data_IF_807217037698
#
_entry.id   IF_807217037698
#
_cell.length_a   1.000
_cell.length_b   1.000
_cell.length_c   1.000
_cell.angle_alpha   90.00
_cell.angle_beta   90.00
_cell.angle_gamma   90.00
#
_symmetry.space_group_name_H-M   'P 1'
#
loop_
_entity.id
_entity.type
_entity.pdbx_description
1 polymer ?
#
# COMPACT_ATOMS: atom_id res chain seq x y z
N UNK A 1 -17.93 -17.78 2.35
CA UNK A 1 -18.23 -16.32 2.32
C UNK A 1 -17.70 -15.90 0.56
N UNK A 2 -16.45 -16.33 -0.08
CA UNK A 2 -16.25 -15.83 -1.60
C UNK A 2 -17.16 -16.80 -2.26
N UNK A 3 -17.80 -17.59 -1.87
CA UNK A 3 -18.54 -18.62 -2.94
C UNK A 3 -19.58 -18.36 -3.35
N UNK A 4 -20.01 -17.59 -1.91
CA UNK A 4 -21.44 -16.63 -2.29
C UNK A 4 -21.94 -15.26 -2.87
N UNK A 5 -20.31 -14.82 -3.19
CA UNK A 5 -20.41 -13.83 -4.47
C UNK A 5 -19.36 -13.87 -5.54
N UNK A 6 -18.70 -14.84 -5.27
CA UNK A 6 -17.60 -15.26 -6.40
C UNK A 6 -18.26 -16.18 -7.01
N UNK A 7 -17.87 -16.81 -7.85
CA UNK A 7 -18.63 -17.85 -8.99
C UNK A 7 -17.80 -19.18 -8.51
N UNK A 8 -17.88 -20.29 -8.68
CA UNK A 8 -17.64 -21.76 -8.04
C UNK A 8 -15.95 -21.67 -8.54
N UNK A 9 -15.50 -21.09 -9.26
CA UNK A 9 -13.87 -21.05 -9.65
C UNK A 9 -13.58 -19.78 -9.45
N UNK A 10 -12.15 -19.45 -9.11
CA UNK A 10 -11.56 -17.74 -8.92
C UNK A 10 -10.31 -17.74 -8.95
N UNK A 11 -9.21 -16.79 -9.59
CA UNK A 11 -8.09 -17.29 -9.93
C UNK A 11 -7.13 -16.72 -8.65
N UNK A 12 -7.36 -15.33 -8.04
CA UNK A 12 -6.90 -15.53 -6.57
C UNK A 12 -7.29 -15.09 -5.32
N UNK A 13 -6.89 -16.05 -4.24
CA UNK A 13 -6.88 -15.86 -2.94
C UNK A 13 -5.83 -15.20 -2.83
N UNK A 14 -5.99 -13.71 -1.75
CA UNK A 14 -5.01 -13.59 -0.84
C UNK A 14 -5.55 -13.59 0.64
N UNK A 15 -3.86 -13.74 1.05
CA UNK A 15 -4.40 -13.85 2.48
C UNK A 15 -2.73 -13.00 3.52
N UNK A 16 -2.75 -13.40 4.30
CA UNK A 16 -1.44 -13.50 5.67
C UNK A 16 -0.70 -14.27 5.12
N UNK A 17 0.50 -14.52 5.51
CA UNK A 17 1.28 -16.12 5.91
C UNK A 17 0.80 -16.94 7.06
N UNK A 18 0.28 -15.94 7.70
CA UNK A 18 -0.26 -17.08 9.11
C UNK A 18 -1.75 -17.39 8.70
N UNK A 19 -2.48 -17.38 7.66
CA UNK A 19 -3.72 -17.51 7.71
C UNK A 19 -3.80 -18.79 6.54
N UNK A 20 -2.36 -19.09 6.18
CA UNK A 20 -2.11 -20.02 4.90
C UNK A 20 -2.45 -21.17 5.63
N UNK A 21 -1.55 -21.73 7.21
CA UNK A 21 -2.02 -23.42 7.47
C UNK A 21 -3.53 -23.74 7.44
N UNK A 22 -4.14 -22.81 8.56
CA UNK A 22 -5.62 -22.78 8.71
C UNK A 22 -6.54 -23.07 7.18
N UNK A 23 -6.29 -21.54 6.31
CA UNK A 23 -7.46 -21.74 5.20
C UNK A 23 -6.67 -22.53 4.22
N UNK A 24 -5.64 -23.43 3.74
CA UNK A 24 -4.78 -24.01 3.08
C UNK A 24 -5.62 -25.18 3.30
N UNK A 25 -5.64 -25.51 4.52
CA UNK A 25 -6.38 -26.97 4.66
C UNK A 25 -7.72 -27.15 4.83
N UNK A 26 -8.84 -26.03 5.20
CA UNK A 26 -10.05 -26.17 5.09
C UNK A 26 -10.32 -25.62 3.79
N UNK A 27 -9.53 -24.85 2.93
CA UNK A 27 -10.24 -25.09 1.48
C UNK A 27 -9.55 -26.02 0.74
N UNK A 28 -8.61 -26.36 0.94
CA UNK A 28 -7.91 -27.53 0.35
C UNK A 28 -8.73 -28.97 0.47
N UNK A 29 -9.38 -29.27 1.79
CA UNK A 29 -10.25 -30.62 1.94
C UNK A 29 -11.35 -30.34 1.11
N UNK A 30 -11.68 -29.06 0.77
CA UNK A 30 -12.94 -29.07 -0.13
C UNK A 30 -12.78 -29.22 -1.64
N UNK A 31 -11.52 -28.91 -2.17
CA UNK A 31 -10.57 -29.02 -3.19
C UNK A 31 -10.60 -30.18 -3.43
N UNK A 32 -10.59 -30.98 -2.87
CA UNK A 32 -10.25 -32.54 -3.18
C UNK A 32 -11.62 -33.07 -3.51
N UNK A 33 -12.76 -32.70 -3.04
CA UNK A 33 -14.05 -33.22 -3.91
C UNK A 33 -14.69 -32.48 -4.71
N UNK A 34 -14.11 -31.11 -5.28
CA UNK A 34 -14.42 -30.43 -6.53
C UNK A 34 -13.43 -29.71 -7.43
N UNK A 35 -13.55 -30.07 -8.62
CA UNK A 35 -12.34 -29.27 -9.71
C UNK A 35 -12.26 -28.28 -8.94
N UNK A 36 -10.44 -28.56 -8.98
CA UNK A 36 -9.89 -26.66 -9.14
C UNK A 36 -10.59 -25.48 -8.73
N UNK A 37 -10.93 -25.08 -7.86
CA UNK A 37 -11.74 -23.99 -7.28
C UNK A 37 -10.99 -23.00 -7.49
N UNK A 38 -9.80 -23.02 -6.86
CA UNK A 38 -8.19 -21.67 -7.03
C UNK A 38 -7.45 -22.20 -7.53
N UNK A 39 -6.69 -21.20 -8.59
CA UNK A 39 -5.43 -21.33 -9.01
C UNK A 39 -4.66 -21.01 -8.42
N UNK A 40 -4.70 -19.58 -7.45
CA UNK A 40 -3.12 -19.23 -7.05
C UNK A 40 -3.63 -18.52 -5.45
N UNK A 41 -2.72 -19.11 -4.82
CA UNK A 41 -2.87 -18.29 -3.37
C UNK A 41 -1.87 -17.17 -3.35
N UNK A 42 -2.24 -15.99 -3.02
CA UNK A 42 -0.72 -15.22 -2.92
C UNK A 42 -1.05 -14.57 -1.23
N UNK A 43 0.50 -15.33 -0.50
CA UNK A 43 0.45 -14.58 1.29
C UNK A 43 1.35 -13.46 1.14
N UNK A 44 0.79 -12.57 1.66
CA UNK A 44 1.70 -11.15 2.34
C UNK A 44 2.70 -11.58 3.42
N UNK A 45 3.69 -11.49 3.60
CA UNK A 45 4.32 -11.35 5.08
C UNK A 45 4.04 -9.90 6.27
N UNK A 46 4.54 -10.38 6.99
CA UNK A 46 4.12 -9.97 8.09
C UNK A 46 5.26 -8.52 8.51
N UNK A 47 4.14 -7.54 9.18
CA UNK A 47 4.93 -6.16 9.71
C UNK A 47 5.39 -6.67 10.89
N UNK A 48 6.14 -6.34 11.35
CA UNK A 48 7.12 -6.59 12.72
C UNK A 48 7.69 -4.94 13.13
N UNK A 49 7.94 -4.95 14.15
CA UNK A 49 9.06 -3.86 15.10
C UNK A 49 10.22 -4.68 15.04
N UNK A 50 11.51 -4.10 15.05
CA UNK A 50 12.49 -4.52 14.71
C UNK A 50 12.90 -5.55 15.90
N UNK A 51 13.13 -7.07 15.11
CA UNK A 51 13.71 -7.89 16.52
C UNK A 51 12.48 -9.02 16.61
N UNK A 52 11.07 -8.02 16.41
CA UNK A 52 9.74 -8.93 16.94
C UNK A 52 8.79 -8.72 16.32
N UNK A 53 7.81 -9.46 15.89
CA UNK A 53 6.88 -9.98 15.48
C UNK A 53 5.57 -9.41 15.79
N UNK A 54 5.18 -8.35 15.02
CA UNK A 54 4.21 -7.24 15.30
C UNK A 54 2.85 -8.18 15.59
N UNK A 55 2.09 -8.17 16.56
CA UNK A 55 0.86 -9.09 17.17
C UNK A 55 0.10 -8.30 18.60
N UNK A 56 -1.18 -8.92 18.01
CA UNK A 56 -2.18 -8.36 19.54
C UNK A 56 -2.10 -9.20 20.57
N UNK A 57 -1.46 -10.50 20.48
CA UNK A 57 -1.75 -11.46 21.83
C UNK A 57 -0.46 -10.80 22.30
N UNK A 58 1.02 -10.63 21.85
CA UNK A 58 2.22 -10.29 22.16
C UNK A 58 1.79 -8.74 22.86
N UNK A 59 0.72 -8.18 22.72
CA UNK A 59 0.97 -6.85 23.34
C UNK A 59 1.48 -5.61 22.34
N UNK A 60 2.25 -6.17 21.22
CA UNK A 60 3.74 -5.10 20.97
C UNK A 60 2.92 -5.02 19.65
N UNK A 61 1.84 -4.21 19.42
CA UNK A 61 1.23 -3.59 18.03
C UNK A 61 0.74 -2.01 18.31
N UNK A 62 1.17 -1.42 16.90
CA UNK A 62 0.73 -0.63 16.73
C UNK A 62 -0.30 -0.24 16.35
N UNK A 63 -1.68 0.81 16.85
CA UNK A 63 -2.85 0.73 15.91
C UNK A 63 -2.89 1.70 14.56
N UNK A 64 -3.96 2.07 13.76
CA UNK A 64 -3.44 2.68 12.43
C UNK A 64 -3.59 4.18 12.82
N UNK A 65 -4.04 4.69 13.48
CA UNK A 65 -4.39 6.11 14.40
C UNK A 65 -2.86 6.19 15.03
N UNK A 66 -2.87 5.51 15.85
CA UNK A 66 -1.28 5.52 16.09
C UNK A 66 -0.15 5.50 15.37
N UNK A 67 -0.03 5.26 13.85
CA UNK A 67 0.78 5.40 13.31
C UNK A 67 1.14 6.78 11.67
N UNK A 68 -0.71 6.70 12.08
CA UNK A 68 -0.62 8.38 11.49
C UNK A 68 -0.27 9.57 11.97
N UNK A 69 -0.71 9.52 13.62
CA UNK A 69 0.62 10.71 14.75
C UNK A 69 1.95 10.66 13.84
N UNK A 70 2.30 9.47 13.31
CA UNK A 70 4.21 9.85 13.38
C UNK A 70 4.20 10.04 11.24
N UNK A 71 3.20 9.01 10.74
CA UNK A 71 3.29 9.36 9.46
C UNK A 71 2.41 9.86 9.05
N UNK A 72 2.57 10.27 7.31
CA UNK A 72 0.93 10.55 6.60
C UNK A 72 0.38 10.03 6.09
N UNK A 73 -0.59 9.45 5.62
CA UNK A 73 -0.89 8.35 4.67
C UNK A 73 0.10 8.31 3.62
N UNK A 74 0.60 8.73 2.63
CA UNK A 74 1.13 8.78 1.36
C UNK A 74 2.36 8.31 1.97
N UNK A 75 3.16 8.67 2.86
CA UNK A 75 4.20 8.20 3.93
C UNK A 75 4.47 6.31 4.18
N UNK A 76 3.24 6.37 4.86
CA UNK A 76 2.95 4.71 5.36
C UNK A 76 2.65 4.26 3.80
N UNK A 77 2.11 4.31 3.28
CA UNK A 77 1.59 4.23 1.72
C UNK A 77 2.97 3.66 0.82
N UNK A 78 3.93 4.65 0.86
CA UNK A 78 5.24 4.56 0.26
C UNK A 78 5.85 3.93 1.15
N UNK A 79 5.86 3.63 2.22
CA UNK A 79 6.43 2.50 2.86
C UNK A 79 6.32 1.10 2.61
N UNK A 80 5.11 0.85 2.73
CA UNK A 80 4.91 -0.48 2.33
C UNK A 80 4.79 -1.20 0.79
N UNK A 81 5.10 -0.21 -0.45
CA UNK A 81 5.70 -0.17 -1.17
C UNK A 81 6.52 -0.33 -1.86
N UNK A 82 7.47 0.46 -0.60
CA UNK A 82 8.81 0.33 -0.76
C UNK A 82 9.59 -1.32 -0.33
N UNK A 83 8.59 -1.92 -0.21
CA UNK A 83 9.21 -3.57 0.31
C UNK A 83 8.65 -4.45 -0.87
N UNK A 84 9.09 -5.45 -1.34
CA UNK A 84 8.11 -6.83 -1.60
C UNK A 84 7.40 -7.33 -0.77
N UNK A 85 6.38 -7.95 -1.52
CA UNK A 85 5.14 -8.23 -1.36
C UNK A 85 5.61 -9.68 -0.12
N UNK A 86 6.49 -10.09 -0.60
CA UNK A 86 6.96 -11.79 -0.09
C UNK A 86 8.63 -11.48 1.26
N UNK A 87 8.32 -10.09 1.51
CA UNK A 87 9.44 -9.69 2.34
C UNK A 87 9.04 -9.55 3.76
N UNK A 88 9.20 -9.68 4.61
CA UNK A 88 8.85 -8.85 6.57
C UNK A 88 9.16 -7.29 6.05
N UNK A 89 8.22 -6.52 6.37
CA UNK A 89 8.35 -5.18 6.55
C UNK A 89 9.46 -4.46 7.79
N UNK A 90 9.92 -3.87 8.08
CA UNK A 90 10.22 -3.60 9.74
C UNK A 90 9.77 -2.25 9.63
N UNK A 91 8.72 -2.21 11.14
CA UNK A 91 8.27 -0.95 11.69
C UNK A 91 9.60 0.14 12.21
N UNK A 92 10.21 0.51 11.75
CA UNK A 92 11.06 1.35 12.77
C UNK A 92 11.12 3.22 12.26
N UNK A 93 11.75 3.36 12.86
CA UNK A 93 11.80 5.90 12.37
C UNK A 93 12.71 5.40 11.22
N UNK A 94 13.89 5.08 11.47
CA UNK A 94 14.87 4.67 10.46
C UNK A 94 14.24 4.37 9.06
N UNK A 95 13.29 3.31 8.93
CA UNK A 95 12.46 2.72 7.54
C UNK A 95 11.44 4.35 6.92
N UNK A 96 10.85 4.65 8.07
CA UNK A 96 9.71 6.08 8.03
C UNK A 96 10.78 7.23 7.56
N UNK A 97 12.07 7.25 7.66
CA UNK A 97 12.54 8.47 7.12
C UNK A 97 13.07 8.59 5.70
N UNK A 98 13.53 6.81 5.06
CA UNK A 98 13.60 6.85 3.78
C UNK A 98 12.07 6.80 2.94
N UNK A 99 10.92 6.49 3.57
CA UNK A 99 9.78 7.05 2.74
C UNK A 99 9.37 8.40 2.57
N UNK A 100 9.91 9.29 3.74
CA UNK A 100 10.02 10.52 3.77
C UNK A 100 10.81 10.85 2.87
N UNK A 101 12.23 10.20 2.52
CA UNK A 101 13.10 10.96 1.33
C UNK A 101 12.60 10.51 0.10
N UNK A 102 11.87 9.14 0.11
CA UNK A 102 11.41 8.96 -1.19
C UNK A 102 10.50 9.79 -1.69
N UNK A 103 9.32 10.47 -0.80
CA UNK A 103 8.32 11.32 -0.99
C UNK A 103 8.60 12.67 -1.64
N UNK A 104 9.59 13.24 -1.04
CA UNK A 104 10.46 14.50 -1.71
C UNK A 104 11.11 13.77 -2.68
N UNK A 105 11.65 13.04 -2.67
CA UNK A 105 12.69 12.73 -4.23
C UNK A 105 11.34 12.86 -5.17
N UNK A 106 10.19 11.86 -4.85
CA UNK A 106 9.33 12.07 -5.91
C UNK A 106 8.28 13.27 -6.60
N UNK A 107 8.05 14.08 -5.02
CA UNK A 107 7.79 15.69 -5.52
C UNK A 107 8.65 16.95 -6.37
N UNK A 108 9.85 16.42 -5.75
CA UNK A 108 10.89 17.98 -6.19
C UNK A 108 11.60 17.46 -6.94
N UNK A 109 11.83 15.80 -7.73
CA UNK A 109 12.55 15.97 -9.04
C UNK A 109 12.17 15.13 -10.07
N UNK A 110 11.16 13.67 -9.58
CA UNK A 110 10.19 13.34 -10.48
C UNK A 110 9.42 13.82 -11.05
N UNK A 111 8.29 14.42 -10.13
CA UNK A 111 7.11 14.78 -11.03
C UNK A 111 7.17 17.08 -11.02
N UNK A 112 8.31 17.02 -10.87
CA UNK A 112 8.79 18.48 -11.23
C UNK A 112 9.88 18.32 -12.45
N UNK A 113 10.50 17.61 -13.21
CA UNK A 113 11.20 17.33 -14.37
C UNK A 113 10.03 16.87 -14.89
N UNK A 114 9.26 15.87 -14.89
CA UNK A 114 8.40 15.33 -15.69
C UNK A 114 7.78 17.03 -16.18
N UNK A 115 6.89 17.66 -15.39
CA UNK A 115 6.29 18.97 -15.83
C UNK A 115 6.98 19.81 -16.84
N UNK A 116 8.29 20.13 -16.30
CA UNK A 116 9.41 20.69 -16.95
C UNK A 116 9.47 20.19 -18.34
N UNK A 117 9.57 19.05 -18.65
CA UNK A 117 9.37 17.96 -19.81
C UNK A 117 8.18 18.11 -20.41
N UNK A 118 6.85 17.51 -20.16
CA UNK A 118 5.84 17.93 -20.38
C UNK A 118 5.40 19.63 -21.02
N UNK A 119 6.01 20.87 -20.69
CA UNK A 119 6.07 21.86 -21.30
C UNK A 119 4.55 22.47 -20.19
N UNK A 120 3.92 21.81 -19.51
CA UNK A 120 3.40 22.38 -18.38
C UNK A 120 3.71 23.34 -17.27
N UNK A 121 5.05 23.13 -17.15
CA UNK A 121 5.77 23.83 -16.01
C UNK A 121 6.25 25.71 -16.59
N UNK A 122 5.14 26.36 -16.63
CA UNK A 122 5.81 28.33 -16.93
C UNK A 122 6.54 28.50 -15.59
N UNK A 123 8.17 28.48 -16.01
CA UNK A 123 8.91 28.95 -14.60
C UNK A 123 8.80 30.66 -14.55
N UNK A 124 7.54 30.72 -13.75
CA UNK A 124 7.36 32.28 -13.24
C UNK A 124 8.71 32.22 -12.14
N UNK A 125 9.22 33.58 -12.90
CA UNK A 125 10.44 34.16 -11.93
C UNK A 125 10.15 35.08 -10.72
N UNK A 126 8.98 34.41 -10.05
CA UNK A 126 8.66 34.82 -8.86
C UNK A 126 8.82 33.45 -7.68
N UNK A 127 9.18 33.36 -6.91
CA UNK A 127 9.77 32.53 -5.37
C UNK A 127 8.18 32.00 -4.76
N UNK A 128 7.40 33.12 -5.02
CA UNK A 128 6.06 32.57 -4.39
C UNK A 128 4.86 31.68 -5.19
N UNK A 129 5.41 31.42 -6.70
CA UNK A 129 4.21 31.19 -7.80
C UNK A 129 4.54 29.70 -7.97
N UNK A 130 5.21 28.68 -6.90
CA UNK A 130 5.00 26.89 -7.07
C UNK A 130 3.36 26.79 -6.78
N UNK A 131 2.38 26.56 -7.87
CA UNK A 131 1.28 25.74 -7.52
C UNK A 131 1.28 24.52 -7.96
N UNK A 132 0.81 23.77 -6.72
CA UNK A 132 1.08 22.55 -6.71
C UNK A 132 0.22 21.78 -7.70
N UNK A 133 -0.63 22.03 -8.10
CA UNK A 133 -1.31 21.44 -9.14
C UNK A 133 -2.36 22.37 -9.99
N UNK A 134 -1.91 22.60 -11.90
CA UNK A 134 -2.52 23.67 -13.12
C UNK A 134 -4.02 22.88 -12.79
N UNK A 135 -5.15 24.06 -13.29
CA UNK A 135 -6.51 24.43 -12.93
C UNK A 135 -6.77 22.56 -13.32
N UNK A 136 -6.31 22.14 -14.56
CA UNK A 136 -6.92 20.32 -14.81
C UNK A 136 -6.79 19.93 -13.50
N UNK A 137 -5.71 20.20 -13.04
CA UNK A 137 -5.20 19.12 -11.68
C UNK A 137 -6.21 19.41 -10.53
N UNK A 138 -6.47 20.43 -10.68
CA UNK A 138 -7.61 20.71 -9.26
C UNK A 138 -8.51 20.22 -9.79
N UNK A 139 -9.11 20.43 -10.78
CA UNK A 139 -10.79 19.63 -11.36
C UNK A 139 -10.28 18.04 -11.38
N UNK A 140 -9.60 17.14 -11.68
CA UNK A 140 -9.66 16.15 -11.31
C UNK A 140 -9.56 15.84 -10.05
N UNK A 141 -8.69 16.46 -9.43
CA UNK A 141 -8.61 15.92 -7.81
C UNK A 141 -10.22 16.46 -7.07
N UNK A 142 -10.60 16.90 -7.53
CA UNK A 142 -11.92 17.71 -6.84
C UNK A 142 -13.03 16.40 -7.22
N UNK A 143 -13.23 16.16 -8.64
CA UNK A 143 -13.73 14.96 -9.26
C UNK A 143 -13.60 13.72 -8.35
N UNK A 144 -12.57 13.14 -8.36
CA UNK A 144 -11.57 11.97 -7.23
C UNK A 144 -12.37 11.97 -5.82
N UNK A 145 -12.49 13.36 -5.11
CA UNK A 145 -12.46 13.64 -3.89
C UNK A 145 -14.03 13.28 -3.60
N UNK A 146 -14.73 13.89 -4.65
CA UNK A 146 -16.64 13.87 -5.22
C UNK A 146 -17.10 12.63 -5.33
N UNK A 147 -16.36 11.30 -6.28
CA UNK A 147 -17.00 10.22 -6.59
C UNK A 147 -16.93 9.65 -5.22
N UNK A 148 -17.74 9.73 -4.32
CA UNK A 148 -18.09 8.72 -3.53
C UNK A 148 -19.52 7.96 -3.83
#
# INVERSE_FOLDING_TARGET
MANTVLDSHFDIHTGVIDVEFLACLTERSHLEFTNSWLSYFHHGWHLNFPKCKMSKSSKNFISFEQALKKYDFRQLRLLCLSYSWSLTLNYSDHERNKAVIYEVMLNDCFFHDAKTHLGVFQVSSNANAVTKFDEHGRTFNEHFSTSK
#
